data_IF_619445303138
#
_entry.id   IF_619445303138
#
_cell.length_a   1.000
_cell.length_b   1.000
_cell.length_c   1.000
_cell.angle_alpha   90.00
_cell.angle_beta   90.00
_cell.angle_gamma   90.00
#
_symmetry.space_group_name_H-M   'P 1'
#
loop_
_entity.id
_entity.type
_entity.pdbx_description
1 polymer ?
#
# COMPACT_ATOMS: atom_id res chain seq x y z
N UNK A 1 1.15 -12.03 0.14
CA UNK A 1 2.24 -10.33 0.00
C UNK A 1 2.55 -10.10 0.76
N UNK A 2 3.79 -9.24 0.23
CA UNK A 2 3.91 -8.15 1.70
C UNK A 2 3.42 -6.99 2.04
N UNK A 3 2.81 -7.50 3.49
CA UNK A 3 1.78 -5.81 4.14
C UNK A 3 2.40 -4.96 4.14
N UNK A 4 3.07 -4.38 2.89
CA UNK A 4 3.52 -3.44 2.71
C UNK A 4 2.87 -1.91 2.92
N UNK A 5 3.72 -0.87 3.25
CA UNK A 5 2.62 0.62 3.77
C UNK A 5 3.79 1.66 2.69
N UNK A 6 3.39 2.46 2.55
CA UNK A 6 3.59 4.17 2.49
C UNK A 6 2.97 4.86 3.92
N UNK A 7 4.25 5.84 4.21
CA UNK A 7 3.41 6.33 5.42
C UNK A 7 4.73 7.92 5.14
N UNK A 8 3.10 9.02 5.43
CA UNK A 8 3.78 10.07 4.53
C UNK A 8 3.09 11.10 5.53
N UNK A 9 4.58 11.57 6.04
CA UNK A 9 3.99 12.71 7.02
C UNK A 9 3.87 13.92 7.07
N UNK A 10 2.70 14.46 6.45
CA UNK A 10 2.42 16.17 6.47
C UNK A 10 3.24 17.00 7.21
N UNK A 11 3.98 18.07 6.48
CA UNK A 11 4.75 19.11 6.85
C UNK A 11 3.88 20.34 7.15
N UNK A 12 4.49 21.59 7.92
CA UNK A 12 3.71 23.10 7.69
C UNK A 12 3.63 23.70 6.56
N UNK A 13 4.58 23.19 5.44
CA UNK A 13 4.25 23.75 4.29
C UNK A 13 3.48 22.61 2.96
N UNK A 14 2.67 21.99 3.46
CA UNK A 14 1.56 21.08 2.77
C UNK A 14 2.00 19.80 2.17
N UNK A 15 3.34 20.07 1.84
CA UNK A 15 4.07 18.98 1.37
C UNK A 15 4.58 17.31 2.43
N UNK A 16 4.99 16.36 2.15
CA UNK A 16 4.48 15.17 2.82
C UNK A 16 6.63 14.73 2.79
N UNK A 17 6.96 14.13 4.05
CA UNK A 17 7.86 13.12 4.00
C UNK A 17 7.68 11.71 3.90
N UNK A 18 8.18 10.99 3.57
CA UNK A 18 7.48 9.34 2.56
C UNK A 18 8.64 8.67 3.85
N UNK A 19 8.26 7.56 4.15
CA UNK A 19 8.72 6.19 5.05
C UNK A 19 8.07 5.18 4.56
N UNK A 20 8.78 4.30 4.89
CA UNK A 20 8.24 2.62 4.53
C UNK A 20 7.87 1.88 5.77
N UNK A 21 7.32 1.25 5.56
CA UNK A 21 6.76 -0.23 6.56
C UNK A 21 6.63 -1.11 5.88
N UNK A 22 7.61 -2.30 6.23
CA UNK A 22 7.44 -3.80 5.66
C UNK A 22 6.18 -4.38 6.07
N UNK A 23 5.75 -4.27 7.48
CA UNK A 23 4.29 -5.09 7.73
C UNK A 23 3.15 -4.31 8.19
N UNK A 24 2.91 -2.86 7.39
CA UNK A 24 2.09 -1.78 7.74
C UNK A 24 0.72 -1.78 6.93
N UNK A 25 1.05 -3.34 6.34
CA UNK A 25 -0.37 -3.95 4.90
C UNK A 25 -0.95 -5.02 6.09
N UNK A 26 -0.54 -5.34 7.12
CA UNK A 26 -0.74 -6.18 7.84
C UNK A 26 -2.16 -6.13 8.98
N UNK A 27 -1.87 -4.42 9.80
CA UNK A 27 -2.87 -3.80 10.39
C UNK A 27 -3.36 -3.00 9.85
N UNK A 28 -4.68 -2.51 9.88
CA UNK A 28 -4.85 -0.98 9.81
C UNK A 28 -4.49 -0.11 10.84
N UNK A 29 -4.25 -1.45 12.18
CA UNK A 29 -3.78 -0.36 13.28
C UNK A 29 -2.59 0.55 13.31
N UNK A 30 -1.48 0.23 12.18
CA UNK A 30 -0.25 0.89 11.97
C UNK A 30 -0.79 2.51 11.98
N UNK A 31 -2.28 2.62 11.93
CA UNK A 31 -2.50 4.27 12.09
C UNK A 31 -2.81 4.46 13.07
N UNK A 32 -3.18 3.63 14.07
CA UNK A 32 -3.39 4.08 15.50
C UNK A 32 -2.16 3.70 15.94
N UNK A 33 -1.21 3.09 16.05
CA UNK A 33 -0.15 3.36 16.54
C UNK A 33 0.81 4.32 16.40
N UNK A 34 0.36 4.97 15.50
CA UNK A 34 1.36 6.35 15.05
C UNK A 34 1.05 7.60 15.86
N UNK A 35 1.50 7.84 16.92
CA UNK A 35 0.96 8.94 17.69
C UNK A 35 1.91 9.52 17.71
N UNK A 36 1.85 10.90 18.70
CA UNK A 36 3.24 11.61 19.16
C UNK A 36 4.01 11.46 19.81
N UNK A 37 3.99 10.26 20.93
CA UNK A 37 4.99 9.76 21.45
C UNK A 37 5.70 8.49 20.80
N UNK A 38 4.74 7.80 19.92
CA UNK A 38 5.33 6.85 19.07
C UNK A 38 5.41 7.15 17.54
N UNK A 39 5.75 8.26 17.01
CA UNK A 39 5.45 8.89 15.39
C UNK A 39 6.31 7.58 14.74
N UNK A 40 6.76 6.75 15.16
CA UNK A 40 7.11 5.68 13.88
C UNK A 40 7.10 4.33 14.87
N UNK A 41 5.86 4.47 14.95
CA UNK A 41 4.78 3.25 15.47
C UNK A 41 5.99 2.15 16.51
N UNK A 42 7.04 2.33 17.40
CA UNK A 42 7.81 1.62 17.63
C UNK A 42 8.72 0.85 17.19
N UNK A 43 9.11 1.16 15.62
CA UNK A 43 10.00 1.32 15.10
C UNK A 43 9.26 0.14 13.93
N UNK A 44 7.92 0.10 13.88
CA UNK A 44 7.37 -0.40 12.27
C UNK A 44 7.10 -0.11 11.48
N UNK A 45 8.07 1.49 11.78
CA UNK A 45 7.91 2.42 9.81
C UNK A 45 10.12 2.55 10.63
N UNK A 46 10.15 2.06 8.87
CA UNK A 46 11.40 2.64 8.81
C UNK A 46 12.16 4.16 9.15
N UNK A 47 13.16 4.50 10.06
CA UNK A 47 13.20 5.43 10.01
C UNK A 47 13.73 6.46 9.03
N UNK A 48 14.55 5.91 7.77
CA UNK A 48 14.86 5.84 6.56
C UNK A 48 14.09 6.75 5.75
N UNK A 49 13.63 8.29 5.36
CA UNK A 49 12.80 8.49 4.42
C UNK A 49 13.10 8.30 3.08
N UNK A 50 12.10 8.00 2.27
CA UNK A 50 12.33 7.45 1.25
C UNK A 50 11.97 8.68 -0.13
N UNK A 51 11.58 9.84 0.19
CA UNK A 51 11.00 10.84 -0.19
C UNK A 51 10.75 12.06 0.75
N UNK A 52 11.30 13.33 0.45
CA UNK A 52 11.56 14.46 1.23
C UNK A 52 10.16 15.51 0.67
N UNK A 53 9.86 16.53 1.17
CA UNK A 53 8.86 17.11 0.87
C UNK A 53 8.23 17.48 -0.71
N UNK A 54 7.49 16.28 -0.46
CA UNK A 54 6.95 15.44 -1.44
C UNK A 54 5.46 15.61 -1.87
N UNK A 55 4.75 16.74 -2.88
CA UNK A 55 3.55 16.90 -2.99
C UNK A 55 2.39 15.25 -3.17
N UNK A 56 1.07 15.80 -2.30
CA UNK A 56 0.32 14.53 -2.54
C UNK A 56 0.13 13.72 -3.65
N UNK A 57 -0.02 15.12 -4.49
CA UNK A 57 -0.37 13.97 -6.32
C UNK A 57 1.09 13.47 -6.74
N UNK A 58 2.50 13.56 -6.33
CA UNK A 58 3.36 13.11 -6.63
C UNK A 58 3.82 12.00 -5.66
N UNK A 59 3.09 11.99 -4.60
CA UNK A 59 2.40 10.59 -3.98
C UNK A 59 2.48 9.64 -4.47
N UNK A 60 0.89 10.09 -5.06
CA UNK A 60 0.41 9.07 -5.87
C UNK A 60 1.18 8.63 -7.30
N UNK A 61 1.68 9.54 -7.88
CA UNK A 61 2.04 9.72 -9.34
C UNK A 61 3.50 8.99 -9.63
N UNK A 62 4.89 8.99 -8.25
CA UNK A 62 5.72 8.56 -8.44
C UNK A 62 6.50 7.95 -7.23
N UNK A 63 5.54 7.53 -6.08
CA UNK A 63 6.18 6.46 -5.01
C UNK A 63 5.16 5.82 -4.57
N UNK A 64 3.66 5.62 -5.03
CA UNK A 64 2.74 4.45 -4.64
C UNK A 64 2.45 3.92 -5.38
N UNK A 65 3.55 2.89 -5.69
CA UNK A 65 3.35 2.02 -6.67
C UNK A 65 2.09 0.87 -6.19
N UNK A 66 0.81 0.84 -6.93
CA UNK A 66 0.07 -0.33 -6.20
C UNK A 66 0.27 -1.56 -7.19
N UNK A 67 1.27 -1.82 -7.46
CA UNK A 67 1.99 -3.26 -7.64
C UNK A 67 2.84 -3.89 -6.30
N UNK A 68 3.50 -2.96 -5.11
CA UNK A 68 4.16 -2.75 -4.40
C UNK A 68 3.48 -2.71 -3.09
N UNK A 69 2.80 -1.96 -2.69
CA UNK A 69 1.93 -1.25 -1.75
C UNK A 69 0.34 -1.38 -1.76
N UNK A 70 0.71 -2.08 -0.20
CA UNK A 70 -1.15 -2.23 0.03
C UNK A 70 -2.05 -1.37 0.71
N UNK A 71 -0.75 -0.39 1.40
CA UNK A 71 -1.59 0.60 2.21
C UNK A 71 -0.94 1.69 1.68
N UNK A 72 -1.72 3.28 1.81
CA UNK A 72 -1.16 4.30 2.24
C UNK A 72 -1.60 5.04 3.73
N UNK A 73 -0.64 5.10 4.59
CA UNK A 73 -0.97 6.08 5.93
C UNK A 73 -0.74 7.73 5.39
N UNK A 74 -1.48 8.40 5.47
CA UNK A 74 -1.27 10.15 5.73
C UNK A 74 -1.22 10.43 6.98
N UNK A 75 -0.15 10.91 7.64
CA UNK A 75 0.17 11.58 9.16
C UNK A 75 0.45 12.99 9.09
N UNK A 76 -1.29 13.76 9.81
CA UNK A 76 -0.89 15.11 10.50
C UNK A 76 -0.58 15.65 11.78
N UNK A 77 0.63 15.84 11.82
CA UNK A 77 1.05 16.01 12.94
C UNK A 77 0.79 17.25 14.32
N UNK A 78 0.19 18.15 13.28
CA UNK A 78 -0.18 19.48 14.11
C UNK A 78 -1.75 19.42 14.38
N UNK A 79 -2.32 18.44 13.74
CA UNK A 79 -3.99 18.18 13.96
C UNK A 79 -4.64 16.78 15.07
N UNK A 80 -3.53 17.21 16.50
CA UNK A 80 -3.41 15.93 16.92
C UNK A 80 -3.20 14.38 16.70
N UNK A 81 -2.12 14.86 16.04
CA UNK A 81 -1.10 13.72 15.37
C UNK A 81 -2.57 12.10 14.57
N UNK A 82 -3.45 13.61 13.91
CA UNK A 82 -4.21 12.63 12.82
C UNK A 82 -3.79 12.10 11.97
N UNK A 83 -4.02 10.39 12.00
CA UNK A 83 -3.94 9.72 10.78
C UNK A 83 -4.86 9.06 9.56
N UNK A 84 -4.70 9.08 8.54
CA UNK A 84 -5.85 8.65 8.12
C UNK A 84 -5.30 7.21 6.90
N UNK A 85 -5.86 6.46 6.77
CA UNK A 85 -5.39 4.78 6.32
C UNK A 85 -6.25 4.73 4.99
N UNK A 86 -5.62 4.44 3.93
CA UNK A 86 -5.98 4.47 2.72
C UNK A 86 -5.50 2.46 2.14
N UNK A 87 -6.61 1.91 1.27
CA UNK A 87 -6.18 0.76 0.66
C UNK A 87 -5.63 1.00 -0.85
N UNK A 88 -5.00 0.96 -0.93
CA UNK A 88 -4.31 0.43 -2.18
C UNK A 88 -5.19 -0.62 -3.04
N UNK A 89 -5.63 -0.02 -4.36
CA UNK A 89 -6.20 -0.80 -5.21
C UNK A 89 -5.82 -1.14 -6.44
N UNK A 90 -5.28 -1.95 -6.52
CA UNK A 90 -3.95 -3.03 -7.76
C UNK A 90 -5.27 -2.66 -9.33
N UNK A 91 -4.96 -1.72 -10.21
CA UNK A 91 -6.58 -1.56 -11.03
C UNK A 91 -6.06 -2.48 -12.35
N UNK A 92 -4.88 -2.98 -12.58
CA UNK A 92 -3.95 -3.95 -13.42
C UNK A 92 -4.15 -5.46 -13.12
N UNK A 93 -4.30 -6.29 -14.17
CA UNK A 93 -4.21 -7.80 -14.20
C UNK A 93 -2.65 -8.36 -14.70
N UNK A 94 -1.29 -6.93 -15.21
CA UNK A 94 0.04 -7.27 -15.41
C UNK A 94 0.41 -6.28 -15.45
N UNK A 95 1.77 -6.41 -14.96
CA UNK A 95 2.97 -5.52 -14.89
C UNK A 95 3.06 -4.84 -16.83
N UNK A 96 2.65 -3.61 -16.89
CA UNK A 96 2.81 -2.97 -17.75
C UNK A 96 4.04 -1.98 -17.66
N UNK A 97 4.83 -2.46 -18.74
CA UNK A 97 6.33 -1.49 -18.41
C UNK A 97 5.98 0.00 -18.49
N UNK A 98 4.60 0.52 -18.83
CA UNK A 98 3.97 2.04 -18.96
C UNK A 98 3.14 2.32 -17.60
N UNK A 99 3.01 3.20 -17.09
CA UNK A 99 2.48 3.32 -15.82
C UNK A 99 1.40 2.82 -15.47
N UNK A 100 1.41 2.50 -14.36
CA UNK A 100 0.66 1.34 -13.68
C UNK A 100 -0.87 2.56 -13.26
N UNK A 101 -2.35 1.97 -13.25
CA UNK A 101 -3.40 2.02 -12.87
C UNK A 101 -3.92 2.11 -11.57
N UNK A 102 -3.62 2.76 -10.47
CA UNK A 102 -4.05 2.30 -9.46
C UNK A 102 -5.41 3.11 -8.10
N UNK A 103 -5.47 2.61 -7.26
CA UNK A 103 -6.90 3.40 -6.82
C UNK A 103 -6.29 3.08 -5.51
N UNK A 104 -6.84 4.27 -4.59
CA UNK A 104 -7.14 4.22 -3.04
C UNK A 104 -8.68 4.60 -2.66
N UNK A 105 -9.11 3.58 -1.28
CA UNK A 105 -9.92 4.09 -0.77
C UNK A 105 -9.70 4.29 0.70
N UNK A 106 -10.26 5.34 1.06
CA UNK A 106 -9.97 5.69 2.86
C UNK A 106 -10.88 4.84 3.32
N UNK A 107 -9.94 4.01 4.42
CA UNK A 107 -10.62 2.73 5.18
C UNK A 107 -10.27 3.49 6.63
N UNK A 108 -11.11 3.45 7.93
CA UNK A 108 -11.27 4.32 9.23
C UNK A 108 -11.04 3.03 10.25
N UNK A 109 -11.89 2.00 9.49
CA UNK A 109 -11.46 0.54 10.38
C UNK A 109 -11.15 -0.56 9.46
N UNK A 110 -11.11 -1.73 10.28
CA UNK A 110 -10.83 -2.90 10.01
C UNK A 110 -11.71 -3.76 9.15
N UNK A 111 -13.27 -3.28 9.97
CA UNK A 111 -14.20 -3.70 8.94
C UNK A 111 -14.10 -3.51 7.85
N UNK A 112 -13.86 -2.11 7.62
CA UNK A 112 -14.45 -1.74 6.70
C UNK A 112 -13.18 -1.67 5.18
N UNK A 113 -11.98 -1.85 5.89
CA UNK A 113 -10.68 -2.52 5.21
C UNK A 113 -10.94 -3.53 4.78
N UNK A 114 -11.64 -4.71 5.27
CA UNK A 114 -11.68 -6.10 5.33
C UNK A 114 -12.80 -6.06 4.32
N UNK A 115 -14.04 -5.24 4.25
CA UNK A 115 -14.93 -5.78 3.27
C UNK A 115 -14.63 -4.83 1.99
N UNK A 116 -13.93 -3.73 1.86
CA UNK A 116 -13.21 -3.47 0.34
C UNK A 116 -12.41 -4.17 -0.38
N UNK A 117 -10.91 -4.69 0.83
CA UNK A 117 -10.59 -5.67 0.43
C UNK A 117 -10.93 -7.16 -0.29
N UNK A 118 -12.67 -7.50 0.28
CA UNK A 118 -13.04 -8.43 0.04
C UNK A 118 -14.08 -8.34 -1.20
N UNK A 119 -14.73 -7.70 -1.05
CA UNK A 119 -15.51 -6.66 -2.37
C UNK A 119 -14.63 -6.16 -3.69
N UNK A 120 -13.68 -5.91 -3.63
CA UNK A 120 -11.85 -5.66 -4.76
C UNK A 120 -11.69 -6.88 -4.91
N UNK A 121 -11.14 -7.81 -4.16
CA UNK A 121 -11.12 -8.70 -4.99
C UNK A 121 -12.01 -9.68 -5.73
N UNK A 122 -13.27 -10.11 -5.38
CA UNK A 122 -14.36 -10.61 -5.50
C UNK A 122 -14.37 -10.01 -7.31
N UNK A 123 -14.78 -8.67 -7.11
CA UNK A 123 -14.51 -7.98 -8.39
C UNK A 123 -14.04 -8.15 -9.53
N UNK A 124 -12.25 -8.20 -9.24
CA UNK A 124 -11.22 -8.39 -10.02
C UNK A 124 -11.36 -9.97 -10.16
N UNK A 125 -11.35 -10.63 -9.68
CA UNK A 125 -11.44 -11.82 -10.11
C UNK A 125 -12.53 -12.12 -11.06
N UNK A 126 -13.95 -11.71 -10.92
CA UNK A 126 -14.90 -12.19 -11.79
C UNK A 126 -14.22 -11.54 -13.17
N UNK A 127 -14.13 -10.31 -12.99
CA UNK A 127 -13.76 -9.44 -14.61
C UNK A 127 -12.36 -10.20 -14.97
N UNK A 128 -11.73 -11.12 -14.54
CA UNK A 128 -10.68 -11.43 -15.01
C UNK A 128 -11.18 -12.88 -15.65
N UNK A 129 -12.45 -13.46 -15.30
CA UNK A 129 -12.76 -14.93 -16.05
C UNK A 129 -13.41 -14.21 -16.96
N UNK A 130 -14.14 -12.97 -17.09
CA UNK A 130 -14.96 -12.56 -18.29
C UNK A 130 -13.83 -12.13 -19.24
N UNK A 131 -12.73 -11.45 -18.80
CA UNK A 131 -11.29 -11.26 -19.87
C UNK A 131 -11.15 -12.32 -20.38
N UNK A 132 -10.66 -13.71 -19.93
CA UNK A 132 -10.03 -14.86 -20.34
C UNK A 132 -11.06 -15.51 -20.80
N UNK A 133 -12.31 -15.42 -21.21
CA UNK A 133 -13.66 -16.07 -21.95
C UNK A 133 -13.49 -15.15 -23.14
N UNK A 134 -12.98 -13.68 -23.08
CA UNK A 134 -12.90 -13.27 -24.09
C UNK A 134 -14.69 -12.03 -24.57
N UNK A 135 -15.02 -12.07 -23.37
CA UNK A 135 -16.56 -11.40 -23.34
C UNK A 135 -16.30 -10.22 -23.44
N UNK A 136 -15.13 -9.69 -22.48
CA UNK A 136 -14.83 -8.51 -22.53
C UNK A 136 -13.30 -7.73 -22.59
N UNK A 137 -12.90 -6.69 -22.67
CA UNK A 137 -11.36 -6.21 -23.23
C UNK A 137 -10.94 -6.21 -21.59
N UNK A 138 -9.74 -6.63 -21.79
CA UNK A 138 -8.65 -5.81 -20.41
C UNK A 138 -8.90 -4.27 -20.45
N UNK A 139 -8.80 -3.34 -20.98
CA UNK A 139 -9.23 -2.15 -21.05
C UNK A 139 -10.57 -1.91 -20.28
N UNK A 140 -11.69 -2.52 -21.01
CA UNK A 140 -12.89 -2.45 -20.49
C UNK A 140 -13.27 -2.47 -19.33
N UNK A 141 -12.31 -3.86 -18.71
CA UNK A 141 -12.46 -4.36 -17.25
C UNK A 141 -11.74 -3.26 -16.38
N UNK A 142 -10.49 -2.96 -16.77
CA UNK A 142 -10.09 -1.69 -16.09
C UNK A 142 -11.17 -0.66 -15.87
N UNK A 143 -11.50 0.26 -17.11
CA UNK A 143 -12.36 1.13 -16.86
C UNK A 143 -13.47 1.03 -16.35
N UNK A 144 -13.74 -0.05 -15.94
CA UNK A 144 -15.05 -0.75 -15.40
C UNK A 144 -15.01 -0.74 -13.91
N UNK A 145 -13.36 -1.29 -13.13
CA UNK A 145 -13.17 -1.49 -11.82
C UNK A 145 -13.29 -0.04 -11.66
N UNK A 146 -12.27 0.65 -11.99
CA UNK A 146 -12.03 1.90 -11.96
C UNK A 146 -13.33 2.96 -11.43
N UNK A 147 -13.88 2.95 -12.25
CA UNK A 147 -15.20 3.44 -11.78
C UNK A 147 -16.43 3.14 -10.29
N UNK A 148 -16.00 1.46 -10.48
CA UNK A 148 -16.34 1.09 -9.55
C UNK A 148 -15.94 1.56 -8.58
N UNK A 149 -14.80 1.51 -8.20
CA UNK A 149 -13.58 1.89 -7.29
C UNK A 149 -14.15 3.43 -6.72
N UNK A 150 -14.17 4.30 -7.77
CA UNK A 150 -14.24 5.86 -7.64
C UNK A 150 -16.33 6.22 -7.30
N UNK A 151 -16.93 5.45 -7.55
CA UNK A 151 -17.98 5.48 -7.56
C UNK A 151 -19.43 5.07 -6.35
N UNK A 152 -18.53 3.49 -5.50
CA UNK A 152 -18.78 2.75 -5.04
C UNK A 152 -18.37 2.79 -3.80
N UNK A 153 -17.21 3.14 -3.43
CA UNK A 153 -16.16 3.17 -2.68
C UNK A 153 -15.50 4.48 -2.34
N UNK A 154 -16.50 5.52 -3.18
CA UNK A 154 -15.27 6.86 -2.98
C UNK A 154 -14.35 7.15 -2.99
N UNK A 155 -13.48 6.24 -3.88
CA UNK A 155 -12.14 5.98 -4.07
C UNK A 155 -11.73 6.80 -5.12
N UNK A 156 -10.54 7.31 -4.83
CA UNK A 156 -9.52 8.05 -6.19
C UNK A 156 -8.48 7.16 -6.88
N UNK A 157 -8.55 7.14 -8.29
CA UNK A 157 -8.02 6.74 -9.30
C UNK A 157 -6.72 7.34 -9.55
N UNK A 158 -5.59 6.99 -9.40
CA UNK A 158 -4.28 7.59 -10.37
C UNK A 158 -3.71 6.68 -11.24
N UNK A 159 -2.54 7.43 -11.74
CA UNK A 159 -1.45 6.40 -12.62
C UNK A 159 0.06 6.81 -11.86
N UNK A 160 0.47 5.54 -11.29
CA UNK A 160 1.90 5.32 -11.17
C UNK A 160 3.05 5.74 -12.70
N UNK A 161 3.88 5.92 -12.31
CA UNK A 161 5.14 6.17 -13.80
C UNK A 161 4.89 6.71 -14.59
N UNK A 162 3.68 7.65 -14.70
CA UNK A 162 3.51 8.64 -15.97
C UNK A 162 4.50 9.98 -15.25
N UNK A 163 5.41 10.37 -14.53
CA UNK A 163 6.05 11.00 -13.97
C UNK A 163 7.58 11.01 -14.20
N UNK A 164 8.25 10.49 -15.31
CA UNK A 164 9.33 10.52 -15.76
C UNK A 164 10.09 12.37 -16.42
N UNK A 165 9.94 13.04 -15.04
CA UNK A 165 11.48 14.17 -15.39
C UNK A 165 11.52 14.61 -14.02
N UNK A 166 12.18 14.29 -12.85
CA UNK A 166 13.22 14.77 -12.20
C UNK A 166 13.69 13.93 -11.29
N UNK A 167 14.77 13.21 -11.79
CA UNK A 167 16.22 13.51 -11.22
C UNK A 167 16.23 12.32 -9.78
N UNK A 168 15.19 11.33 -9.50
CA UNK A 168 15.16 10.48 -8.32
C UNK A 168 14.30 9.23 -9.09
N UNK A 169 15.40 7.83 -9.48
CA UNK A 169 14.68 6.69 -9.79
C UNK A 169 14.23 6.01 -8.64
N UNK A 170 13.38 5.98 -8.24
CA UNK A 170 12.60 5.41 -6.81
C UNK A 170 12.91 3.98 -7.46
N UNK A 171 13.60 2.72 -7.06
CA UNK A 171 13.51 1.58 -7.00
C UNK A 171 12.84 1.21 -5.35
N UNK A 172 11.59 1.07 -6.17
CA UNK A 172 10.86 0.15 -4.98
C UNK A 172 11.95 -0.76 -3.78
N UNK A 173 12.08 -0.61 -2.71
CA UNK A 173 12.51 -1.49 -1.55
C UNK A 173 13.04 -2.61 -1.70
N UNK A 174 13.89 -3.74 -2.37
CA UNK A 174 14.02 -5.13 -2.44
C UNK A 174 13.24 -5.57 -1.02
N UNK A 175 12.48 -6.81 -1.74
CA UNK A 175 12.09 -7.48 -0.19
C UNK A 175 12.77 -7.88 0.61
N UNK A 176 13.54 -6.97 2.01
CA UNK A 176 13.86 -7.47 2.77
C UNK A 176 13.55 -8.15 3.74
N UNK A 177 13.76 -9.15 4.16
CA UNK A 177 13.54 -10.08 5.00
C UNK A 177 14.31 -9.64 6.22
N UNK A 178 13.34 -9.31 7.59
CA UNK A 178 14.64 -8.77 8.57
C UNK A 178 15.22 -10.05 8.87
N UNK A 179 16.67 -9.98 9.09
CA UNK A 179 17.75 -11.07 9.51
C UNK A 179 17.25 -11.03 11.27
N UNK A 180 16.50 -11.70 11.67
CA UNK A 180 16.43 -12.17 13.11
C UNK A 180 15.47 -13.03 13.27
N UNK A 181 14.93 -14.04 12.74
CA UNK A 181 14.10 -15.21 12.96
C UNK A 181 15.80 -16.53 13.08
N UNK A 182 16.11 -16.16 14.32
CA UNK A 182 17.09 -17.32 14.48
C UNK A 182 16.04 -18.62 14.70
N UNK A 183 16.25 -19.48 14.08
CA UNK A 183 15.98 -20.57 13.77
C UNK A 183 15.46 -21.70 15.18
N UNK A 184 14.10 -21.51 15.75
CA UNK A 184 13.66 -22.07 16.60
C UNK A 184 13.20 -23.30 16.04
N UNK A 185 14.36 -24.39 15.34
CA UNK A 185 13.90 -25.34 15.12
C UNK A 185 14.82 -26.59 15.64
N UNK A 186 15.73 -26.50 16.44
CA UNK A 186 16.48 -27.68 16.74
C UNK A 186 16.42 -27.57 18.31
N UNK A 187 15.43 -28.88 18.68
CA UNK A 187 15.05 -29.65 19.33
C UNK A 187 15.08 -30.77 18.96
N UNK A 188 16.16 -31.41 18.10
CA UNK A 188 15.96 -32.76 18.52
C UNK A 188 15.81 -34.10 19.11
N UNK A 189 14.84 -34.45 19.00
CA UNK A 189 14.34 -35.72 19.24
C UNK A 189 15.91 -36.31 20.16
N UNK A 190 15.76 -36.79 21.94
CA UNK A 190 16.11 -37.31 22.95
C UNK A 190 15.50 -38.01 22.88
N UNK A 191 15.14 -39.51 21.67
CA UNK A 191 14.54 -40.82 21.84
C UNK A 191 15.77 -41.62 22.37
N UNK A 192 16.58 -41.53 23.67
CA UNK A 192 17.38 -42.89 23.44
C UNK A 192 16.92 -43.96 24.60
N UNK A 193 16.72 -45.23 24.05
CA UNK A 193 17.29 -46.43 25.06
C UNK A 193 17.07 -45.96 26.20
N UNK A 194 15.67 -46.95 26.86
CA UNK A 194 16.23 -47.84 27.67
C UNK A 194 14.52 -49.09 27.87
#
# INVERSE_FOLDING_TARGET
MGHRALVAYRRPDQRYDIRYSHWGGERVALGEQITAETPLADGSIDPEMVGHAVSRTRILSAYLDPCTYERLVLVAPGEDYRTTTYRVCWLEWTVSHGGCRGGIVAVDTLAVDERVRIWFQATKTTLADIVEMGALSRRAARTYLEARVCEEEDGTAYTYGEGGVDGGEYASPPDRRPEGEARLSDREDVRDRW
#
